data_IF_825080516384
#
_entry.id   IF_825080516384
#
_cell.length_a   1.000
_cell.length_b   1.000
_cell.length_c   1.000
_cell.angle_alpha   90.00
_cell.angle_beta   90.00
_cell.angle_gamma   90.00
#
_symmetry.space_group_name_H-M   'P 1'
#
loop_
_entity.id
_entity.type
_entity.pdbx_description
1 polymer ?
#
# COMPACT_ATOMS: atom_id res chain seq x y z
N UNK A 1 17.55 56.88 -6.03
CA UNK A 1 17.51 56.45 -7.01
C UNK A 1 17.89 55.48 -7.60
N UNK A 2 16.74 54.37 -8.52
CA UNK A 2 17.95 53.42 -9.24
C UNK A 2 18.33 52.43 -8.19
N UNK A 3 18.41 51.15 -8.05
CA UNK A 3 17.37 50.10 -9.57
C UNK A 3 16.65 49.10 -8.78
N UNK A 4 15.20 48.50 -9.33
CA UNK A 4 14.61 47.49 -8.98
C UNK A 4 15.68 46.23 -10.29
N UNK A 5 15.98 45.64 -9.05
CA UNK A 5 16.63 44.17 -9.52
C UNK A 5 15.20 43.10 -9.31
N UNK A 6 15.00 42.76 -10.82
CA UNK A 6 13.91 42.12 -10.91
C UNK A 6 14.63 40.25 -11.05
N UNK A 7 14.36 39.55 -9.94
CA UNK A 7 14.76 38.09 -10.17
C UNK A 7 13.88 37.26 -10.71
N UNK A 8 14.54 36.91 -11.59
CA UNK A 8 13.98 36.02 -12.75
C UNK A 8 14.00 35.00 -12.72
N UNK A 9 14.03 34.17 -11.67
CA UNK A 9 13.37 33.12 -10.76
C UNK A 9 12.30 32.48 -11.57
N UNK A 10 12.61 31.03 -12.36
CA UNK A 10 11.14 30.17 -12.86
C UNK A 10 10.09 30.32 -11.87
N UNK A 11 9.10 30.50 -12.13
CA UNK A 11 7.71 30.51 -11.52
C UNK A 11 7.45 29.47 -10.06
N UNK A 12 8.34 28.21 -10.25
CA UNK A 12 8.60 27.46 -9.40
C UNK A 12 8.71 27.13 -8.10
N UNK A 13 9.62 28.04 -7.74
CA UNK A 13 10.82 28.09 -6.52
C UNK A 13 10.26 29.05 -5.58
N UNK A 14 9.12 30.18 -5.80
CA UNK A 14 8.43 30.84 -4.78
C UNK A 14 7.21 29.95 -3.62
N UNK A 15 7.54 28.77 -3.87
CA UNK A 15 6.08 28.03 -3.28
C UNK A 15 7.01 27.16 -2.22
N UNK A 16 8.46 26.63 -2.45
CA UNK A 16 9.22 26.10 -1.11
C UNK A 16 9.75 26.83 -0.16
N UNK A 17 10.19 28.17 -0.10
CA UNK A 17 10.82 29.05 0.75
C UNK A 17 9.69 29.33 1.49
N UNK A 18 8.33 28.98 1.91
CA UNK A 18 7.28 29.52 3.13
C UNK A 18 7.26 28.83 4.30
N UNK A 19 8.07 27.22 4.54
CA UNK A 19 7.75 26.36 5.91
C UNK A 19 9.51 26.31 6.36
N UNK A 20 10.03 27.66 6.02
CA UNK A 20 11.49 27.20 7.15
C UNK A 20 11.34 28.15 8.54
N UNK A 21 11.38 27.89 9.21
CA UNK A 21 11.80 28.33 10.45
C UNK A 21 12.90 28.78 11.06
N UNK A 22 13.25 30.18 10.69
CA UNK A 22 14.23 30.94 11.51
C UNK A 22 14.44 30.73 12.78
N UNK A 23 15.84 30.44 12.92
CA UNK A 23 15.93 30.76 14.62
C UNK A 23 17.16 31.80 13.89
N UNK A 24 16.93 33.06 15.23
CA UNK A 24 17.78 33.81 15.04
C UNK A 24 19.01 34.31 16.44
N UNK A 25 19.86 33.89 16.59
CA UNK A 25 20.56 34.11 17.13
C UNK A 25 20.79 35.41 18.20
N UNK A 26 20.31 35.43 19.85
CA UNK A 26 20.28 36.31 20.61
C UNK A 26 21.70 37.43 20.46
N UNK A 27 22.01 38.64 20.34
CA UNK A 27 22.68 39.82 20.35
C UNK A 27 23.66 39.70 21.35
N UNK A 28 25.09 39.16 21.53
CA UNK A 28 26.25 39.69 22.43
C UNK A 28 27.26 39.36 22.23
N UNK A 29 27.95 40.45 21.46
CA UNK A 29 29.59 40.68 21.59
C UNK A 29 30.41 39.58 20.37
N UNK A 30 31.29 40.41 20.05
CA UNK A 30 32.66 40.21 19.17
C UNK A 30 32.57 39.38 18.23
N UNK A 31 32.68 39.85 16.77
CA UNK A 31 33.01 39.01 15.65
C UNK A 31 33.70 37.48 15.52
N UNK A 32 32.91 36.75 15.03
CA UNK A 32 32.34 35.37 14.91
C UNK A 32 31.66 34.69 13.83
N UNK A 33 31.85 34.22 13.17
CA UNK A 33 31.29 33.75 11.93
C UNK A 33 30.07 33.33 12.32
N UNK A 34 28.56 33.91 11.26
CA UNK A 34 27.45 33.76 11.54
C UNK A 34 26.99 32.92 10.70
N UNK A 35 27.25 31.48 11.55
CA UNK A 35 26.23 30.88 10.51
C UNK A 35 24.49 30.53 10.45
N UNK A 36 24.59 30.46 9.74
CA UNK A 36 22.45 30.37 9.08
C UNK A 36 22.53 28.99 8.67
N UNK A 37 21.46 28.19 9.59
CA UNK A 37 21.56 27.17 9.52
C UNK A 37 19.98 26.87 8.85
N UNK A 38 20.05 26.46 7.19
CA UNK A 38 18.70 26.50 6.43
C UNK A 38 18.68 24.96 6.27
N UNK A 39 17.27 24.95 7.11
CA UNK A 39 16.80 23.37 6.94
C UNK A 39 16.55 23.35 5.38
N UNK A 40 16.63 22.81 4.32
CA UNK A 40 15.76 23.08 2.76
C UNK A 40 15.72 21.30 2.69
N UNK A 41 13.77 20.91 2.21
CA UNK A 41 14.23 19.60 2.21
C UNK A 41 13.63 19.41 0.27
N UNK A 42 15.18 18.52 -0.04
CA UNK A 42 14.80 18.42 -1.41
C UNK A 42 14.86 16.85 -1.54
N UNK A 43 14.21 17.14 -2.78
CA UNK A 43 14.99 15.12 -3.35
C UNK A 43 16.24 14.95 -4.00
N UNK A 44 16.40 13.93 -4.43
CA UNK A 44 17.71 13.38 -4.46
C UNK A 44 18.25 13.66 -5.93
N UNK A 45 17.33 13.87 -7.05
CA UNK A 45 17.54 14.73 -7.93
C UNK A 45 18.60 15.96 -8.57
N UNK A 46 18.94 16.82 -7.76
CA UNK A 46 19.20 18.10 -7.54
C UNK A 46 20.74 18.27 -7.16
N UNK A 47 21.63 18.11 -7.20
CA UNK A 47 23.05 18.23 -6.81
C UNK A 47 24.24 18.93 -7.49
N UNK A 48 23.97 20.49 -7.45
CA UNK A 48 24.91 21.72 -7.50
C UNK A 48 25.02 22.40 -6.76
N UNK A 49 26.74 22.45 -6.12
CA UNK A 49 26.66 23.53 -4.93
C UNK A 49 26.05 24.64 -5.11
N UNK A 50 25.53 25.88 -4.63
CA UNK A 50 25.11 27.00 -4.52
C UNK A 50 25.68 27.79 -4.24
N UNK A 51 27.00 28.39 -5.05
CA UNK A 51 27.76 29.45 -4.48
C UNK A 51 26.86 30.83 -3.75
N UNK A 52 26.66 31.22 -3.00
CA UNK A 52 26.25 32.74 -2.47
C UNK A 52 27.49 33.41 -1.68
N UNK A 53 28.50 34.12 -2.29
CA UNK A 53 29.28 34.99 -1.92
C UNK A 53 30.56 34.96 -1.42
N UNK A 54 30.98 36.18 -1.51
CA UNK A 54 32.25 35.97 -0.91
C UNK A 54 33.02 35.66 0.73
N UNK A 55 31.83 36.06 1.49
CA UNK A 55 31.79 35.71 2.94
C UNK A 55 31.21 35.25 4.18
N UNK A 56 30.00 33.91 3.35
CA UNK A 56 28.96 33.29 4.08
C UNK A 56 29.25 31.86 3.82
N UNK A 57 30.01 30.78 4.84
CA UNK A 57 29.53 29.64 4.51
C UNK A 57 28.18 29.23 4.97
N UNK A 58 27.69 28.76 4.02
CA UNK A 58 26.44 27.94 4.61
C UNK A 58 26.34 26.49 4.70
N UNK A 59 26.83 25.76 5.83
CA UNK A 59 26.67 24.42 6.43
C UNK A 59 25.25 23.84 6.01
N UNK A 60 24.64 22.82 5.39
CA UNK A 60 23.66 22.18 5.33
C UNK A 60 23.79 21.16 5.81
N UNK A 61 23.06 21.07 7.12
CA UNK A 61 23.06 19.66 8.02
C UNK A 61 21.72 18.89 7.10
N UNK A 62 22.65 17.77 5.80
CA UNK A 62 21.88 16.92 5.15
C UNK A 62 21.18 15.86 6.35
N UNK A 63 20.04 16.23 6.85
CA UNK A 63 19.44 14.99 7.68
C UNK A 63 19.11 14.38 6.52
N UNK A 64 19.33 12.90 6.30
CA UNK A 64 18.84 11.81 5.20
C UNK A 64 17.54 11.90 5.53
N UNK A 65 16.33 12.07 5.10
CA UNK A 65 14.90 11.69 4.86
C UNK A 65 15.90 10.64 4.41
N UNK A 66 15.96 9.50 4.79
CA UNK A 66 15.68 8.06 4.97
C UNK A 66 13.67 8.56 4.73
N UNK A 67 13.60 7.99 3.57
CA UNK A 67 12.36 7.65 2.94
C UNK A 67 12.59 6.02 3.46
N UNK A 68 12.38 6.19 4.92
CA UNK A 68 11.93 4.93 5.37
C UNK A 68 10.08 5.35 4.31
N UNK A 69 10.23 4.35 3.64
CA UNK A 69 9.09 3.20 3.19
C UNK A 69 9.18 2.96 3.70
N UNK A 70 7.90 2.56 4.65
CA UNK A 70 7.14 1.22 5.44
C UNK A 70 7.65 0.04 4.30
N UNK A 71 8.98 -0.23 3.68
CA UNK A 71 8.98 -0.80 2.81
C UNK A 71 8.35 -2.21 2.99
N UNK A 72 8.01 -2.87 3.99
CA UNK A 72 7.38 -3.90 4.33
C UNK A 72 6.27 -3.95 3.17
N UNK A 73 6.08 -4.69 2.33
CA UNK A 73 4.73 -4.97 1.45
C UNK A 73 4.00 -6.07 2.10
N UNK A 74 2.62 -5.79 2.48
CA UNK A 74 2.09 -6.72 3.25
C UNK A 74 1.22 -7.48 2.32
N UNK A 75 0.83 -8.54 2.69
CA UNK A 75 0.37 -9.85 1.91
C UNK A 75 -1.29 -10.04 2.60
N UNK A 76 -2.35 -10.31 1.72
CA UNK A 76 -3.65 -10.09 2.29
C UNK A 76 -4.47 -11.13 1.76
N UNK A 77 -5.31 -11.94 2.47
CA UNK A 77 -6.19 -12.95 1.96
C UNK A 77 -7.18 -12.36 2.13
N UNK A 78 -7.98 -12.12 0.76
CA UNK A 78 -10.03 -11.75 1.17
C UNK A 78 -10.41 -13.24 0.68
N UNK A 79 -11.35 -13.55 1.59
CA UNK A 79 -12.20 -14.38 2.01
C UNK A 79 -13.66 -13.81 1.00
N UNK A 80 -14.29 -14.41 -0.16
CA UNK A 80 -15.46 -13.98 -0.73
C UNK A 80 -16.32 -15.48 -1.01
N UNK A 81 -17.39 -15.26 -1.41
CA UNK A 81 -18.35 -16.31 -1.86
C UNK A 81 -18.14 -15.92 -3.36
N UNK A 82 -18.52 -17.35 -4.05
CA UNK A 82 -18.19 -17.28 -5.33
C UNK A 82 -19.28 -16.33 -6.14
N UNK A 83 -20.26 -16.00 -5.66
CA UNK A 83 -21.10 -14.71 -6.05
C UNK A 83 -20.07 -13.51 -6.34
N UNK A 84 -20.17 -12.91 -5.24
CA UNK A 84 -18.66 -11.47 -4.63
C UNK A 84 -17.96 -12.03 -5.87
N UNK A 85 -17.02 -12.43 -5.82
CA UNK A 85 -15.53 -13.29 -6.63
C UNK A 85 -15.68 -12.82 -8.00
N UNK A 86 -17.05 -13.69 -8.26
CA UNK A 86 -17.31 -13.17 -10.01
C UNK A 86 -18.10 -11.41 -10.17
N UNK A 87 -18.70 -11.02 -9.09
CA UNK A 87 -18.56 -9.75 -9.03
C UNK A 87 -17.22 -8.71 -9.08
N UNK A 88 -16.30 -9.11 -8.45
CA UNK A 88 -15.00 -8.35 -8.23
C UNK A 88 -14.60 -9.16 -10.18
N UNK A 89 -14.56 -9.92 -10.54
CA UNK A 89 -14.01 -10.60 -11.50
C UNK A 89 -14.70 -9.68 -12.99
N UNK A 90 -16.19 -9.43 -12.79
CA UNK A 90 -16.58 -8.51 -13.77
C UNK A 90 -16.04 -7.20 -13.60
N UNK A 91 -16.31 -6.48 -12.95
CA UNK A 91 -15.20 -5.47 -12.60
C UNK A 91 -13.80 -5.52 -13.06
N UNK A 92 -13.35 -6.62 -13.34
CA UNK A 92 -11.57 -6.33 -14.30
C UNK A 92 -10.72 -6.49 -12.53
N UNK A 93 -11.20 -6.71 -11.72
CA UNK A 93 -10.60 -6.51 -10.41
C UNK A 93 -9.97 -4.95 -10.19
N UNK A 94 -10.79 -4.65 -10.36
CA UNK A 94 -10.30 -2.57 -10.93
C UNK A 94 -10.72 -2.40 -8.75
N UNK A 95 -11.05 -3.07 -7.91
CA UNK A 95 -11.53 -2.54 -6.80
C UNK A 95 -11.96 -3.80 -5.69
N UNK A 96 -11.46 -3.64 -4.52
CA UNK A 96 -11.85 -4.70 -3.93
C UNK A 96 -12.60 -4.29 -2.13
N UNK A 97 -13.76 -4.41 -2.14
CA UNK A 97 -14.32 -4.28 -0.85
C UNK A 97 -14.11 -4.85 0.36
N UNK A 98 -14.23 -4.76 1.71
CA UNK A 98 -14.30 -5.24 3.03
C UNK A 98 -14.80 -4.68 3.80
N UNK A 99 -15.63 -6.07 4.60
CA UNK A 99 -16.69 -5.56 5.26
C UNK A 99 -16.80 -4.66 6.54
N UNK A 100 -17.66 -4.40 6.89
CA UNK A 100 -17.37 -2.62 7.83
C UNK A 100 -16.60 -2.80 9.06
N UNK A 101 -16.74 -4.31 9.38
CA UNK A 101 -16.21 -4.61 11.24
C UNK A 101 -14.32 -4.63 10.84
N UNK A 102 -14.38 -4.58 9.45
CA UNK A 102 -12.38 -4.79 9.15
C UNK A 102 -11.72 -3.64 8.82
N UNK A 103 -12.53 -2.34 8.79
CA UNK A 103 -11.78 -1.09 9.12
C UNK A 103 -10.68 -0.84 9.42
N UNK A 104 -10.08 -1.36 9.91
CA UNK A 104 -8.35 -1.23 10.69
C UNK A 104 -7.73 -1.62 10.19
N UNK A 105 -8.07 -2.82 9.63
CA UNK A 105 -7.16 -3.87 8.62
C UNK A 105 -7.20 -3.20 6.88
N UNK A 106 -7.92 -2.52 6.45
CA UNK A 106 -8.28 -1.73 5.67
C UNK A 106 -6.76 -0.39 6.00
N UNK A 107 -7.26 0.41 7.20
CA UNK A 107 -6.35 1.19 7.46
C UNK A 107 -4.83 1.04 6.76
N UNK A 108 -4.83 -0.24 7.10
CA UNK A 108 -3.07 -0.77 6.96
C UNK A 108 -2.87 -1.11 5.66
N UNK A 109 -3.69 -0.80 4.13
CA UNK A 109 -3.47 -1.52 3.59
C UNK A 109 -3.47 -0.27 2.57
N UNK A 110 -1.89 -0.25 1.91
CA UNK A 110 -1.46 0.30 0.88
C UNK A 110 -1.01 -0.07 -0.49
N UNK A 111 -0.30 1.14 -1.71
CA UNK A 111 -0.29 0.70 -2.99
C UNK A 111 0.48 -0.29 -2.73
N UNK A 112 1.39 -1.59 -3.36
CA UNK A 112 1.89 -2.40 -3.73
C UNK A 112 1.95 -3.29 -2.47
N UNK A 113 0.83 -3.40 -1.68
CA UNK A 113 0.57 -4.66 -0.72
C UNK A 113 -0.44 -5.34 -1.90
N UNK A 114 -0.22 -6.92 -1.45
CA UNK A 114 -0.73 -7.85 -2.69
C UNK A 114 -1.98 -8.45 -1.58
N UNK A 115 -2.92 -8.99 -2.77
CA UNK A 115 -4.27 -9.97 -2.38
C UNK A 115 -4.26 -10.97 -2.89
N UNK A 116 -4.55 -12.50 -2.52
CA UNK A 116 -4.90 -13.71 -2.67
C UNK A 116 -6.43 -13.78 -2.60
N UNK A 117 -7.10 -14.38 -3.36
CA UNK A 117 -8.53 -14.38 -2.75
C UNK A 117 -9.01 -15.85 -2.70
N UNK A 118 -9.59 -16.41 -1.82
CA UNK A 118 -9.75 -17.23 -1.46
C UNK A 118 -11.17 -17.15 -1.27
N UNK A 119 -11.71 -18.56 -2.02
CA UNK A 119 -13.40 -18.67 -2.32
C UNK A 119 -14.04 -19.75 -1.44
N UNK A 120 -14.83 -19.05 -0.60
CA UNK A 120 -16.08 -20.01 0.62
C UNK A 120 -16.70 -21.13 -0.02
N UNK A 121 -16.79 -22.01 0.45
CA UNK A 121 -17.53 -23.14 -0.33
C UNK A 121 -16.63 -24.27 -1.28
N UNK A 122 -15.77 -23.53 -1.91
CA UNK A 122 -15.32 -24.33 -3.05
C UNK A 122 -13.73 -24.28 -2.02
N UNK A 123 -13.35 -23.87 -1.06
CA UNK A 123 -12.56 -23.92 -0.40
C UNK A 123 -11.03 -23.70 -1.29
N UNK A 124 -11.06 -22.96 -2.06
CA UNK A 124 -10.03 -22.98 -3.38
C UNK A 124 -9.14 -21.44 -3.55
N UNK A 125 -7.97 -21.27 -3.50
CA UNK A 125 -7.34 -20.00 -3.94
C UNK A 125 -7.77 -19.44 -5.40
N UNK A 126 -8.07 -18.45 -5.80
CA UNK A 126 -8.75 -18.41 -7.30
C UNK A 126 -7.85 -17.11 -7.98
N UNK A 127 -7.28 -16.19 -7.53
CA UNK A 127 -6.36 -14.91 -8.35
C UNK A 127 -5.47 -14.62 -6.79
N UNK A 128 -5.06 -13.61 -7.48
CA UNK A 128 -3.97 -12.32 -7.18
C UNK A 128 -3.97 -11.17 -7.55
N UNK A 129 -4.32 -10.07 -6.41
CA UNK A 129 -3.99 -8.82 -7.18
C UNK A 129 -2.97 -7.92 -6.59
N UNK A 130 -2.77 -6.71 -6.95
CA UNK A 130 -1.96 -5.39 -6.23
C UNK A 130 -3.26 -4.59 -6.03
N UNK A 131 -2.69 -4.08 -4.80
CA UNK A 131 -3.19 -2.67 -4.72
C UNK A 131 -2.18 -1.54 -4.91
N UNK A 132 -3.55 -0.52 -5.49
CA UNK A 132 -2.58 0.46 -5.76
C UNK A 132 -3.36 1.60 -5.52
N UNK A 133 -3.98 1.35 -4.79
CA UNK A 133 -4.44 3.12 -3.76
C UNK A 133 -4.37 2.96 -2.37
N UNK A 134 -4.42 3.53 -1.79
CA UNK A 134 -4.61 3.83 -0.04
C UNK A 134 -6.22 3.04 -0.01
N UNK A 135 -6.43 3.03 1.06
CA UNK A 135 -8.21 2.44 1.37
C UNK A 135 -8.83 3.75 1.24
N UNK A 136 -10.09 3.89 0.77
CA UNK A 136 -11.14 4.81 0.97
C UNK A 136 -12.67 4.23 1.35
N UNK A 137 -13.49 4.98 1.82
CA UNK A 137 -14.73 4.51 2.20
C UNK A 137 -15.88 4.70 1.27
N UNK A 138 -16.73 3.89 0.54
CA UNK A 138 -17.89 4.00 -0.30
C UNK A 138 -18.92 2.89 -0.18
N UNK A 139 -20.19 3.13 -0.26
CA UNK A 139 -21.16 2.53 -0.08
C UNK A 139 -22.45 2.25 -1.51
N UNK A 140 -21.37 2.10 -2.57
CA UNK A 140 -21.76 1.54 -3.81
C UNK A 140 -22.29 0.74 -3.62
N UNK A 141 -23.23 -0.56 -4.10
CA UNK A 141 -23.77 -1.79 -3.86
C UNK A 141 -23.16 -2.82 -4.80
N UNK A 142 -22.15 -2.83 -4.95
CA UNK A 142 -21.08 -3.71 -5.87
C UNK A 142 -21.09 -5.12 -5.24
N UNK A 143 -20.83 -5.57 -3.94
CA UNK A 143 -21.47 -7.04 -3.47
C UNK A 143 -22.29 -6.76 -2.65
N UNK A 144 -23.10 -7.90 -2.15
CA UNK A 144 -23.49 -8.11 -1.15
C UNK A 144 -23.18 -9.20 -0.24
N UNK A 145 -24.15 -9.24 1.10
CA UNK A 145 -23.74 -10.37 1.93
C UNK A 145 -24.54 -11.57 1.48
N UNK A 146 -23.89 -12.92 1.42
CA UNK A 146 -24.48 -13.73 1.06
C UNK A 146 -25.91 -14.60 2.17
N UNK A 147 -25.46 -13.77 3.50
CA UNK A 147 -26.87 -14.08 4.94
C UNK A 147 -27.44 -13.19 4.79
N UNK A 148 -28.31 -12.95 4.68
CA UNK A 148 -29.96 -12.32 4.31
C UNK A 148 -29.88 -11.44 5.58
N UNK A 149 -29.72 -12.10 6.91
CA UNK A 149 -29.67 -11.00 7.95
C UNK A 149 -28.83 -10.04 8.28
N UNK A 150 -27.84 -10.10 6.79
CA UNK A 150 -26.71 -9.18 6.83
C UNK A 150 -26.72 -8.18 6.02
N UNK A 151 -27.87 -8.08 4.61
CA UNK A 151 -28.04 -7.83 3.73
C UNK A 151 -27.96 -6.24 3.81
N UNK A 152 -27.28 -5.82 4.95
CA UNK A 152 -26.96 -3.88 4.31
C UNK A 152 -25.80 -3.89 4.60
N UNK A 153 -24.91 -5.13 4.75
CA UNK A 153 -23.69 -5.21 4.38
C UNK A 153 -23.20 -4.73 2.92
N UNK A 154 -22.74 -3.43 2.86
CA UNK A 154 -22.23 -3.00 1.36
C UNK A 154 -20.40 -2.88 1.03
N UNK A 155 -19.45 -3.65 1.95
CA UNK A 155 -18.51 -3.45 1.70
C UNK A 155 -18.08 -2.29 2.02
N UNK A 156 -17.88 -0.94 3.10
CA UNK A 156 -18.20 -0.46 2.16
C UNK A 156 -16.18 0.28 2.53
N UNK A 157 -15.41 0.14 2.75
CA UNK A 157 -13.95 0.16 3.11
C UNK A 157 -13.43 -0.26 1.82
N UNK A 158 -12.64 0.21 0.96
CA UNK A 158 -12.49 -0.43 -0.34
C UNK A 158 -10.90 0.08 -0.65
N UNK A 159 -10.17 -0.74 -1.62
CA UNK A 159 -8.82 -0.48 -2.35
C UNK A 159 -8.96 -0.57 -3.78
N UNK A 160 -8.52 0.19 -4.02
CA UNK A 160 -8.31 0.04 -5.83
C UNK A 160 -7.65 -1.29 -6.13
N UNK A 161 -7.73 -1.70 -7.37
CA UNK A 161 -6.61 -2.84 -7.27
C UNK A 161 -6.29 -3.32 -8.43
N UNK A 162 -5.21 -3.81 -8.91
CA UNK A 162 -4.95 -4.32 -10.76
C UNK A 162 -4.79 -6.00 -10.28
N UNK A 163 -5.85 -6.57 -11.65
CA UNK A 163 -5.16 -8.00 -11.41
C UNK A 163 -4.23 -8.33 -11.63
N UNK A 164 -3.02 -9.01 -10.96
CA UNK A 164 -1.99 -10.08 -11.66
C UNK A 164 -2.21 -11.22 -12.24
N UNK A 165 -3.16 -11.99 -11.61
CA UNK A 165 -3.06 -13.47 -12.30
C UNK A 165 -4.45 -13.92 -11.70
N UNK A 166 -5.33 -14.54 -12.75
CA UNK A 166 -6.97 -15.46 -12.09
C UNK A 166 -7.08 -16.56 -12.96
N UNK A 167 -7.44 -17.51 -12.27
CA UNK A 167 -7.92 -18.76 -13.01
C UNK A 167 -9.22 -19.02 -13.26
N UNK A 168 -9.50 -19.60 -14.21
CA UNK A 168 -10.95 -19.75 -14.53
C UNK A 168 -11.60 -20.76 -13.35
N UNK A 169 -12.92 -20.99 -13.14
CA UNK A 169 -13.20 -21.49 -12.14
C UNK A 169 -13.03 -23.04 -11.89
N UNK A 170 -13.19 -23.98 -12.63
CA UNK A 170 -12.71 -25.33 -12.93
C UNK A 170 -11.33 -25.54 -12.57
N UNK A 171 -10.43 -24.53 -12.53
CA UNK A 171 -8.75 -24.50 -12.32
C UNK A 171 -8.58 -23.78 -10.99
N UNK A 172 -9.37 -23.77 -10.04
CA UNK A 172 -9.11 -22.76 -8.97
C UNK A 172 -8.21 -24.02 -7.94
N UNK A 173 -7.43 -23.61 -7.38
CA UNK A 173 -6.36 -24.33 -6.71
C UNK A 173 -7.30 -25.25 -5.29
N UNK A 174 -7.01 -26.26 -5.36
CA UNK A 174 -7.65 -26.47 -3.60
C UNK A 174 -6.64 -25.64 -2.86
N UNK A 175 -7.08 -25.48 -1.60
CA UNK A 175 -5.99 -24.66 -0.46
C UNK A 175 -6.05 -25.69 0.79
N UNK A 176 -6.27 -26.76 0.79
CA UNK A 176 -6.28 -28.16 1.95
C UNK A 176 -4.60 -28.04 1.93
N UNK A 177 -4.32 -28.69 0.99
CA UNK A 177 -2.90 -28.70 0.52
C UNK A 177 -2.14 -27.89 0.81
N UNK A 178 -2.14 -26.17 0.41
CA UNK A 178 -1.35 -25.16 0.92
C UNK A 178 -1.56 -24.76 2.52
N UNK A 179 -2.63 -24.87 3.08
CA UNK A 179 -2.90 -24.72 4.35
C UNK A 179 -2.11 -25.58 5.03
N UNK A 180 -2.18 -26.63 4.88
CA UNK A 180 -1.35 -27.70 5.64
C UNK A 180 0.47 -27.12 5.85
N UNK A 181 0.65 -26.22 5.01
CA UNK A 181 2.56 -26.42 4.95
C UNK A 181 2.17 -24.23 5.44
N UNK A 182 1.04 -23.72 5.27
CA UNK A 182 1.03 -22.42 6.29
C UNK A 182 1.53 -22.08 7.15
N UNK A 183 2.32 -21.15 7.49
CA UNK A 183 2.75 -21.02 9.08
C UNK A 183 1.40 -20.58 9.21
N UNK A 184 1.08 -19.40 8.98
CA UNK A 184 -0.92 -18.55 9.42
C UNK A 184 -1.72 -19.26 9.58
N UNK A 185 -2.22 -20.69 8.77
CA UNK A 185 -3.21 -21.66 9.34
C UNK A 185 -2.45 -22.91 10.41
N UNK A 186 -1.34 -22.84 10.26
CA UNK A 186 -0.73 -23.95 11.79
C UNK A 186 -1.64 -22.94 13.41
N UNK A 187 -1.51 -22.01 13.25
CA UNK A 187 -2.45 -21.68 14.65
C UNK A 187 -3.57 -22.67 14.59
N UNK A 188 -4.47 -23.46 13.54
CA UNK A 188 -5.28 -24.26 14.32
C UNK A 188 -5.45 -25.62 13.73
N UNK A 189 -5.94 -26.28 14.48
CA UNK A 189 -5.24 -27.71 14.41
C UNK A 189 -5.53 -28.14 13.45
N UNK A 190 -4.85 -28.97 12.21
CA UNK A 190 -4.65 -29.56 11.27
C UNK A 190 -5.89 -30.09 10.53
N UNK A 191 -7.18 -30.99 11.40
CA UNK A 191 -8.30 -31.22 11.26
C UNK A 191 -9.22 -30.05 10.80
N UNK A 192 -8.93 -28.64 11.37
CA UNK A 192 -9.71 -27.93 11.48
C UNK A 192 -8.99 -26.85 10.54
N UNK A 193 -8.04 -26.64 9.67
CA UNK A 193 -7.51 -25.91 9.01
C UNK A 193 -8.38 -24.35 8.39
N UNK A 194 -9.92 -25.24 8.31
CA UNK A 194 -10.61 -24.25 7.73
C UNK A 194 -10.71 -22.73 8.36
N UNK A 195 -11.00 -23.19 9.65
CA UNK A 195 -11.07 -22.13 10.75
C UNK A 195 -9.83 -20.74 10.34
N UNK A 196 -8.83 -20.98 9.47
CA UNK A 196 -7.91 -20.04 9.30
C UNK A 196 -8.63 -18.83 8.69
N UNK A 197 -9.32 -19.13 7.82
CA UNK A 197 -10.11 -18.57 6.58
C UNK A 197 -11.52 -18.17 6.93
N UNK A 198 -12.05 -18.22 7.96
CA UNK A 198 -13.22 -17.98 8.54
C UNK A 198 -13.02 -16.03 9.28
N UNK A 199 -13.88 -15.76 8.35
CA UNK A 199 -13.36 -14.04 8.15
C UNK A 199 -13.55 -13.94 7.17
N UNK A 200 -13.49 -12.11 6.45
CA UNK A 200 -13.36 -11.61 5.20
C UNK A 200 -12.18 -11.32 4.78
N UNK A 201 -11.21 -11.02 5.82
CA UNK A 201 -9.46 -10.44 5.48
C UNK A 201 -8.83 -10.77 6.44
N UNK A 202 -7.38 -11.33 6.05
CA UNK A 202 -6.48 -12.06 6.66
C UNK A 202 -4.69 -11.75 6.29
N UNK A 203 -4.50 -11.04 7.56
CA UNK A 203 -3.12 -11.05 7.05
C UNK A 203 -2.06 -11.65 7.15
N UNK A 204 -1.06 -12.36 6.35
CA UNK A 204 -0.53 -13.16 6.32
C UNK A 204 1.31 -12.99 6.16
N UNK A 205 2.03 -13.52 6.43
CA UNK A 205 3.32 -13.55 6.04
C UNK A 205 4.08 -13.76 4.47
N UNK A 206 4.94 -13.52 4.13
CA UNK A 206 5.45 -13.44 3.07
C UNK A 206 5.45 -14.70 2.14
N UNK A 207 6.28 -15.77 3.02
CA UNK A 207 6.44 -17.04 2.82
C UNK A 207 4.88 -18.14 2.32
N UNK A 208 3.75 -17.22 3.11
CA UNK A 208 2.53 -18.29 2.92
C UNK A 208 1.93 -17.64 1.49
N UNK A 209 2.44 -16.35 1.10
CA UNK A 209 1.80 -15.67 -0.46
C UNK A 209 2.29 -16.33 -1.11
N UNK A 210 3.78 -16.26 -0.96
CA UNK A 210 4.63 -17.19 -2.00
C UNK A 210 4.08 -18.53 -2.46
N UNK A 211 4.01 -19.42 -1.33
CA UNK A 211 3.11 -20.46 -1.48
C UNK A 211 2.16 -20.58 -2.57
N UNK A 212 1.05 -19.85 -1.84
CA UNK A 212 -0.21 -19.77 -3.23
C UNK A 212 0.06 -19.17 -4.11
N UNK A 213 1.27 -17.80 -4.19
CA UNK A 213 1.04 -17.73 -5.66
C UNK A 213 2.11 -18.37 -6.67
N UNK A 214 2.88 -19.22 -6.02
CA UNK A 214 3.58 -20.25 -6.67
C UNK A 214 3.09 -21.07 -7.89
N UNK A 215 2.12 -21.98 -6.54
CA UNK A 215 0.45 -22.62 -7.28
C UNK A 215 -0.20 -22.19 -7.91
N UNK A 216 -0.90 -21.44 -8.29
CA UNK A 216 -1.27 -20.32 -9.32
C UNK A 216 -0.72 -20.02 -10.53
N UNK A 217 0.80 -19.74 -10.21
CA UNK A 217 1.37 -19.59 -11.63
C UNK A 217 1.83 -20.56 -11.95
N UNK A 218 2.33 -21.90 -11.23
CA UNK A 218 2.43 -23.03 -11.82
C UNK A 218 1.04 -24.24 -12.48
N UNK A 219 -0.39 -23.82 -12.31
CA UNK A 219 -1.30 -23.81 -13.14
C UNK A 219 -1.65 -23.00 -13.99
N UNK A 220 -1.44 -21.75 -13.97
CA UNK A 220 -1.77 -20.99 -15.22
C UNK A 220 -0.92 -21.66 -16.34
N UNK A 221 0.43 -21.93 -15.50
CA UNK A 221 1.38 -22.02 -17.18
C UNK A 221 1.21 -24.03 -17.42
N UNK A 222 0.47 -24.89 -17.19
CA UNK A 222 -0.32 -25.60 -17.49
C UNK A 222 -1.15 -25.57 -18.38
N UNK A 223 -2.14 -24.58 -18.13
CA UNK A 223 -3.43 -24.55 -18.67
C UNK A 223 -2.62 -24.09 -20.22
N UNK A 224 -1.60 -23.51 -20.20
CA UNK A 224 -1.10 -22.34 -21.31
C UNK A 224 0.03 -23.59 -22.74
N UNK A 225 0.20 -24.88 -22.02
CA UNK A 225 0.69 -25.90 -22.40
C UNK A 225 -0.07 -27.05 -23.19
#
# INVERSE_FOLDING_TARGET
IAGRGRFNASSDYIGLARSGQLSMPQSGGAEREKTVTVRLFVPRAILEPIWVGPQTRVSFVLEERNQMTDTTQAYWIVVGSPGNFEKTRELGFTIQGLKSRHRKKAERMKPGDKIVYYITGRKAFAAVSTITSPYFESHDPIWKSADPKKDAEDYPFRVETKLDLALPDAEFIDAEPLARQMEYASKWPAANWTLAFQGNVHEINQSDFALIRAAIDARVATLAG
#
